data_IF_170244739860
#
_entry.id   IF_170244739860
#
_cell.length_a   1.000
_cell.length_b   1.000
_cell.length_c   1.000
_cell.angle_alpha   90.00
_cell.angle_beta   90.00
_cell.angle_gamma   90.00
#
_symmetry.space_group_name_H-M   'P 1'
#
loop_
_entity.id
_entity.type
_entity.pdbx_description
1 polymer ?
#
# COMPACT_ATOMS: atom_id res chain seq x y z
N UNK A 1 -29.58 -59.68 -11.53
CA UNK A 1 -30.42 -58.94 -10.77
C UNK A 1 -29.88 -58.14 -9.89
N UNK A 2 -29.30 -56.74 -10.15
CA UNK A 2 -29.89 -55.43 -10.25
C UNK A 2 -29.00 -55.13 -8.43
N UNK A 3 -29.04 -53.53 -8.71
CA UNK A 3 -28.81 -52.65 -8.67
C UNK A 3 -28.14 -51.79 -8.53
N UNK A 4 -27.56 -50.84 -9.41
CA UNK A 4 -26.47 -49.75 -9.19
C UNK A 4 -27.19 -48.81 -8.10
N UNK A 5 -26.57 -47.84 -7.69
CA UNK A 5 -27.51 -46.67 -7.14
C UNK A 5 -25.94 -45.28 -7.08
N UNK A 6 -25.42 -45.13 -8.67
CA UNK A 6 -25.30 -43.92 -8.27
C UNK A 6 -25.89 -42.69 -7.96
N UNK A 7 -25.40 -42.20 -6.19
CA UNK A 7 -25.92 -40.93 -6.17
C UNK A 7 -24.95 -40.34 -6.77
N UNK A 8 -24.89 -39.26 -8.04
CA UNK A 8 -24.77 -38.08 -8.52
C UNK A 8 -24.34 -37.25 -7.78
N UNK A 9 -22.89 -37.01 -6.95
CA UNK A 9 -22.40 -35.86 -6.52
C UNK A 9 -22.68 -34.69 -7.70
N UNK A 10 -24.06 -34.28 -8.00
CA UNK A 10 -24.16 -33.42 -9.10
C UNK A 10 -24.14 -32.10 -9.01
N UNK A 11 -23.49 -31.16 -8.00
CA UNK A 11 -23.29 -29.66 -7.50
C UNK A 11 -22.15 -29.46 -6.71
N UNK A 12 -20.87 -30.66 -6.66
CA UNK A 12 -19.56 -30.21 -5.78
C UNK A 12 -20.47 -29.13 -4.28
N UNK A 13 -20.84 -29.72 -4.03
CA UNK A 13 -21.63 -29.13 -2.40
C UNK A 13 -20.55 -29.66 -1.51
N UNK A 14 -19.74 -30.90 -1.54
CA UNK A 14 -18.79 -31.15 -0.51
C UNK A 14 -17.33 -30.91 -0.75
N UNK A 15 -17.08 -29.87 -1.85
CA UNK A 15 -15.73 -29.39 -1.35
C UNK A 15 -15.38 -27.85 -1.22
N UNK A 16 -16.26 -27.20 -0.91
CA UNK A 16 -16.71 -26.02 -0.64
C UNK A 16 -15.81 -25.51 0.89
N UNK A 17 -15.96 -27.05 2.09
CA UNK A 17 -15.69 -26.41 3.39
C UNK A 17 -14.06 -26.32 3.57
N UNK A 18 -13.54 -27.03 2.63
CA UNK A 18 -12.22 -27.93 2.86
C UNK A 18 -11.35 -26.71 2.47
N UNK A 19 -11.64 -26.19 1.17
CA UNK A 19 -10.89 -25.43 0.30
C UNK A 19 -10.67 -24.12 1.23
N UNK A 20 -11.52 -23.77 2.40
CA UNK A 20 -11.35 -21.98 3.67
C UNK A 20 -9.77 -22.88 4.35
N UNK A 21 -9.72 -24.02 4.71
CA UNK A 21 -8.60 -24.80 5.85
C UNK A 21 -7.58 -24.76 5.19
N UNK A 22 -7.53 -25.18 3.88
CA UNK A 22 -6.22 -25.59 3.04
C UNK A 22 -5.39 -24.18 2.88
N UNK A 23 -5.70 -22.97 2.98
CA UNK A 23 -5.08 -21.97 2.39
C UNK A 23 -4.24 -21.20 3.70
N UNK A 24 -4.08 -21.88 4.99
CA UNK A 24 -3.25 -21.26 6.34
C UNK A 24 -2.20 -22.40 5.93
N UNK A 25 -1.50 -22.86 4.97
CA UNK A 25 -0.51 -23.77 5.25
C UNK A 25 0.90 -22.08 4.80
N UNK A 26 0.95 -21.94 6.18
CA UNK A 26 2.48 -21.05 5.84
C UNK A 26 3.87 -21.77 5.38
N UNK A 27 3.66 -22.34 4.06
CA UNK A 27 4.36 -22.83 3.33
C UNK A 27 4.18 -22.24 2.20
N UNK A 28 5.84 -22.98 1.01
CA UNK A 28 5.74 -22.52 -0.16
C UNK A 28 4.24 -22.91 -1.04
N UNK A 29 3.53 -24.07 -0.92
CA UNK A 29 2.81 -24.58 -1.45
C UNK A 29 1.47 -23.91 -1.47
N UNK A 30 1.33 -23.14 -0.05
CA UNK A 30 0.07 -21.80 0.06
C UNK A 30 0.31 -21.01 -0.64
N UNK A 31 1.48 -20.19 -1.03
CA UNK A 31 1.66 -19.35 -1.87
C UNK A 31 1.36 -19.61 -3.02
N UNK A 32 1.96 -20.72 -3.56
CA UNK A 32 1.46 -21.06 -4.54
C UNK A 32 0.13 -21.22 -5.26
N UNK A 33 -1.02 -21.74 -4.28
CA UNK A 33 -1.89 -22.20 -4.72
C UNK A 33 -2.97 -20.90 -4.35
N UNK A 34 -2.19 -19.53 -3.94
CA UNK A 34 -2.86 -18.01 -3.45
C UNK A 34 -2.89 -17.68 -5.20
N UNK A 35 -1.13 -17.57 -5.44
CA UNK A 35 -0.96 -17.06 -6.18
C UNK A 35 -1.86 -17.65 -7.79
N UNK A 36 -1.56 -19.05 -7.92
CA UNK A 36 -2.67 -19.87 -8.75
C UNK A 36 -3.95 -19.81 -9.09
N UNK A 37 -4.35 -18.98 -7.78
CA UNK A 37 -6.26 -18.42 -7.45
C UNK A 37 -6.67 -16.90 -7.70
N UNK A 38 -5.77 -16.50 -7.78
CA UNK A 38 -5.48 -14.96 -7.74
C UNK A 38 -4.87 -14.15 -9.26
N UNK A 39 -3.59 -14.79 -9.39
CA UNK A 39 -2.81 -14.46 -10.50
C UNK A 39 -2.24 -15.68 -11.10
N UNK A 40 -2.55 -16.59 -12.23
CA UNK A 40 -2.17 -17.68 -13.14
C UNK A 40 -0.48 -16.55 -13.84
N UNK A 41 -0.65 -15.66 -14.31
CA UNK A 41 1.03 -15.04 -14.81
C UNK A 41 1.67 -15.10 -13.84
N UNK A 42 1.12 -14.32 -12.77
CA UNK A 42 2.22 -14.78 -11.40
C UNK A 42 2.69 -15.91 -10.72
N UNK A 43 2.32 -17.08 -10.87
CA UNK A 43 2.60 -18.15 -10.46
C UNK A 43 3.24 -18.75 -11.44
N UNK A 44 2.93 -18.51 -12.60
CA UNK A 44 4.08 -18.92 -14.21
C UNK A 44 5.50 -18.90 -13.36
N UNK A 45 5.58 -17.38 -13.38
CA UNK A 45 6.55 -16.33 -13.11
C UNK A 45 7.62 -17.03 -11.57
N UNK A 46 6.59 -17.03 -10.75
CA UNK A 46 6.58 -17.89 -9.60
C UNK A 46 7.76 -18.69 -9.10
N UNK A 47 7.13 -19.72 -10.07
CA UNK A 47 7.52 -21.34 -10.07
C UNK A 47 9.20 -21.30 -10.97
N UNK A 48 9.07 -20.42 -11.83
CA UNK A 48 10.56 -20.00 -12.77
C UNK A 48 11.53 -19.96 -11.59
N UNK A 49 11.25 -18.53 -10.51
CA UNK A 49 11.83 -18.31 -9.05
C UNK A 49 12.43 -19.45 -8.66
N UNK A 50 11.29 -20.37 -8.54
CA UNK A 50 11.80 -21.28 -7.77
C UNK A 50 12.88 -22.42 -8.35
N UNK A 51 12.83 -22.52 -9.47
CA UNK A 51 13.91 -23.47 -10.41
C UNK A 51 15.38 -22.98 -10.52
N UNK A 52 15.08 -21.54 -9.98
CA UNK A 52 16.90 -20.35 -10.29
C UNK A 52 17.44 -20.50 -9.04
N UNK A 53 18.73 -21.23 -8.80
CA UNK A 53 19.16 -21.71 -7.38
C UNK A 53 19.65 -20.12 -6.29
N UNK A 54 19.53 -19.09 -7.33
CA UNK A 54 19.94 -17.44 -7.17
C UNK A 54 18.88 -16.44 -6.97
N UNK A 55 18.39 -16.32 -5.21
CA UNK A 55 18.91 -16.46 -4.10
C UNK A 55 18.10 -16.92 -2.78
N UNK A 56 18.31 -18.40 -2.38
CA UNK A 56 17.04 -18.48 -1.09
C UNK A 56 16.56 -17.19 -0.58
N UNK A 57 17.09 -16.84 -0.53
CA UNK A 57 16.84 -15.02 -0.05
C UNK A 57 15.55 -14.04 -0.26
N UNK A 58 15.68 -14.14 -2.11
CA UNK A 58 14.32 -13.48 -2.49
C UNK A 58 13.40 -14.56 -2.82
N UNK A 59 13.45 -15.37 -2.91
CA UNK A 59 12.20 -16.34 -2.21
C UNK A 59 11.33 -15.98 -1.07
N UNK A 60 12.42 -16.29 -0.42
CA UNK A 60 11.71 -16.46 1.05
C UNK A 60 10.98 -14.75 1.44
N UNK A 61 11.48 -13.71 0.92
CA UNK A 61 11.19 -12.34 0.66
C UNK A 61 10.11 -12.67 0.29
N UNK A 62 9.65 -12.80 -1.48
CA UNK A 62 7.85 -12.57 -1.33
C UNK A 62 7.80 -13.89 -1.20
N UNK A 63 7.86 -15.05 -0.57
CA UNK A 63 6.91 -15.73 0.07
C UNK A 63 6.82 -15.11 1.12
N UNK A 64 7.23 -14.57 2.29
CA UNK A 64 6.97 -13.35 3.51
C UNK A 64 5.98 -12.79 3.08
N UNK A 65 6.02 -11.46 1.60
CA UNK A 65 4.76 -10.95 1.34
C UNK A 65 3.99 -11.13 1.22
N UNK A 66 4.16 -12.33 0.33
CA UNK A 66 2.48 -13.32 -0.12
C UNK A 66 1.49 -13.44 0.87
N UNK A 67 2.81 -14.27 1.85
CA UNK A 67 1.93 -14.50 3.27
C UNK A 67 1.03 -13.69 3.72
N UNK A 68 1.74 -12.48 4.56
CA UNK A 68 1.22 -11.25 4.51
C UNK A 68 0.38 -10.76 3.66
N UNK A 69 -0.02 -10.43 2.86
CA UNK A 69 -0.79 -10.32 2.02
C UNK A 69 -2.04 -11.26 2.42
N UNK A 70 -2.26 -12.31 2.04
CA UNK A 70 -3.06 -13.08 2.79
C UNK A 70 -3.99 -12.93 3.92
N UNK A 71 -3.23 -12.57 5.08
CA UNK A 71 -3.41 -12.25 6.21
C UNK A 71 -3.98 -10.63 6.41
N UNK A 72 -4.27 -9.96 5.12
CA UNK A 72 -4.52 -8.72 4.75
C UNK A 72 -5.85 -8.48 4.07
N UNK A 73 -6.11 -9.75 3.31
CA UNK A 73 -7.35 -9.63 2.44
C UNK A 73 -8.79 -9.91 3.42
N UNK A 74 -9.44 -9.35 3.40
CA UNK A 74 -10.71 -8.94 3.79
C UNK A 74 -11.87 -10.29 2.76
N UNK A 75 -11.96 -11.31 3.21
CA UNK A 75 -12.65 -12.65 2.94
C UNK A 75 -14.81 -11.53 2.61
N UNK A 76 -14.21 -11.13 1.33
CA UNK A 76 -15.50 -10.47 1.22
C UNK A 76 -16.46 -11.87 0.28
N UNK A 77 -17.73 -12.25 1.27
CA UNK A 77 -18.93 -12.95 0.38
C UNK A 77 -18.25 -14.17 -0.06
N UNK A 78 -17.55 -14.89 0.94
CA UNK A 78 -16.90 -16.52 1.08
C UNK A 78 -16.57 -16.86 -0.73
N UNK A 79 -16.63 -16.13 -1.72
CA UNK A 79 -16.38 -16.18 -2.46
C UNK A 79 -14.76 -15.81 -3.31
N UNK A 80 -13.63 -16.77 -3.26
CA UNK A 80 -12.23 -16.35 -4.35
C UNK A 80 -12.75 -16.23 -5.43
N UNK A 81 -13.45 -15.21 -5.83
CA UNK A 81 -13.18 -14.36 -7.31
C UNK A 81 -12.12 -12.97 -6.62
N UNK A 82 -11.51 -13.28 -6.00
CA UNK A 82 -10.18 -12.06 -6.41
C UNK A 82 -9.62 -12.15 -7.29
N UNK A 83 -8.66 -11.57 -7.84
CA UNK A 83 -8.00 -11.18 -8.91
C UNK A 83 -7.24 -9.61 -8.76
N UNK A 84 -5.82 -9.99 -9.10
CA UNK A 84 -5.31 -9.01 -9.72
C UNK A 84 -4.79 -8.71 -10.99
N UNK A 85 -4.58 -7.83 -10.93
CA UNK A 85 -4.13 -7.54 -12.28
C UNK A 85 -2.35 -8.02 -12.48
N UNK A 86 -2.08 -9.10 -13.80
CA UNK A 86 -0.73 -9.50 -13.96
C UNK A 86 0.52 -8.77 -13.76
N UNK A 87 0.02 -7.67 -14.33
CA UNK A 87 1.42 -6.33 -14.48
C UNK A 87 1.60 -5.66 -12.84
N UNK A 88 0.39 -5.69 -11.75
CA UNK A 88 0.70 -5.28 -10.54
C UNK A 88 1.35 -6.39 -9.91
N UNK A 89 0.69 -7.54 -9.87
CA UNK A 89 1.11 -8.32 -9.12
C UNK A 89 2.64 -8.96 -9.38
N UNK A 90 3.02 -9.10 -10.54
CA UNK A 90 4.29 -9.51 -10.94
C UNK A 90 5.48 -8.07 -10.56
N UNK A 91 4.74 -6.72 -10.66
CA UNK A 91 5.65 -5.70 -10.28
C UNK A 91 5.79 -5.80 -8.64
N UNK A 92 5.33 -6.26 -8.12
CA UNK A 92 4.85 -6.28 -6.39
C UNK A 92 6.06 -7.38 -6.20
N UNK A 93 5.69 -8.58 -6.73
CA UNK A 93 6.96 -10.10 -6.63
C UNK A 93 8.25 -9.18 -6.70
N UNK A 94 8.33 -8.99 -7.91
CA UNK A 94 9.78 -8.78 -8.34
C UNK A 94 10.41 -7.64 -7.50
N UNK A 95 9.93 -6.95 -6.97
CA UNK A 95 10.65 -5.60 -6.12
C UNK A 95 10.47 -6.42 -4.53
N UNK A 96 9.45 -6.99 -4.39
CA UNK A 96 9.44 -7.20 -3.06
C UNK A 96 10.40 -7.95 -2.64
N UNK A 97 10.77 -8.87 -3.31
CA UNK A 97 11.60 -10.06 -3.48
C UNK A 97 13.07 -9.50 -3.01
N UNK A 98 13.49 -8.19 -3.69
CA UNK A 98 14.36 -7.55 -3.20
C UNK A 98 14.40 -6.72 -1.88
N UNK A 99 13.53 -7.03 -0.98
CA UNK A 99 13.76 -5.97 0.25
C UNK A 99 13.52 -7.29 1.38
N UNK A 100 14.22 -7.22 2.43
CA UNK A 100 13.97 -7.79 3.74
C UNK A 100 13.75 -6.88 5.03
N UNK A 101 13.58 -5.49 4.42
CA UNK A 101 12.86 -4.57 5.89
C UNK A 101 11.73 -5.01 6.03
N UNK A 102 11.19 -5.30 7.38
CA UNK A 102 9.92 -5.79 7.66
C UNK A 102 9.01 -4.54 7.33
N UNK A 103 8.86 -3.33 7.55
CA UNK A 103 8.37 -2.11 7.29
C UNK A 103 7.96 -1.91 5.90
N UNK A 104 8.97 -2.69 5.07
CA UNK A 104 8.55 -2.08 3.33
C UNK A 104 8.09 -3.16 2.89
N UNK A 105 8.35 -4.71 3.75
CA UNK A 105 7.35 -5.86 3.23
C UNK A 105 5.97 -5.68 3.99
N UNK A 106 5.98 -5.19 4.58
CA UNK A 106 4.27 -4.60 5.49
C UNK A 106 3.78 -3.83 4.55
N UNK A 107 4.43 -2.83 3.84
CA UNK A 107 3.33 -1.97 2.47
C UNK A 107 3.53 -2.71 1.43
N UNK A 108 4.15 -3.02 0.86
CA UNK A 108 4.31 -4.04 -0.27
C UNK A 108 3.02 -4.83 -0.04
N UNK A 109 3.14 -5.51 1.17
CA UNK A 109 2.10 -6.94 1.30
C UNK A 109 0.59 -6.11 1.12
N UNK A 110 0.64 -4.82 2.16
CA UNK A 110 -0.82 -4.65 1.88
C UNK A 110 -1.46 -3.77 0.32
N UNK A 111 -0.34 -3.70 0.13
CA UNK A 111 -0.46 -3.00 -1.88
C UNK A 111 -0.95 -4.38 -2.82
N UNK A 112 -0.44 -5.63 -2.39
CA UNK A 112 -0.84 -6.58 -3.26
C UNK A 112 -2.58 -6.40 -2.56
N UNK A 113 -2.29 -7.10 -1.26
CA UNK A 113 -3.45 -7.26 -0.87
C UNK A 113 -5.02 -5.76 -1.47
N UNK A 114 -4.51 -4.57 -1.35
CA UNK A 114 -5.42 -4.08 -1.63
C UNK A 114 -5.73 -3.75 -3.38
N UNK A 115 -4.89 -4.44 -3.79
CA UNK A 115 -4.83 -4.59 -5.58
C UNK A 115 -5.98 -5.94 -5.75
N UNK A 116 -5.76 -6.84 -4.96
CA UNK A 116 -6.92 -7.93 -5.68
C UNK A 116 -8.16 -7.44 -5.14
N UNK A 117 -8.89 -7.61 -6.37
CA UNK A 117 -10.42 -6.90 -6.58
C UNK A 117 -11.16 -7.87 -7.63
N UNK A 118 -12.58 -7.88 -7.96
CA UNK A 118 -13.32 -8.75 -9.04
C UNK A 118 -12.96 -8.01 -10.46
N UNK A 119 -11.87 -7.58 -10.64
CA UNK A 119 -11.21 -6.56 -12.11
C UNK A 119 -10.25 -7.19 -12.18
N UNK A 120 -9.70 -8.04 -12.93
CA UNK A 120 -8.22 -8.09 -13.32
C UNK A 120 -7.28 -7.18 -14.49
N UNK A 121 -8.80 -6.22 -14.78
CA UNK A 121 -7.64 -5.20 -15.84
C UNK A 121 -7.40 -3.62 -14.90
N UNK A 122 -8.14 -3.76 -13.39
CA UNK A 122 -7.65 -2.60 -12.80
C UNK A 122 -6.15 -2.46 -12.58
N UNK A 123 -5.88 -1.06 -12.79
CA UNK A 123 -4.22 -1.11 -12.52
C UNK A 123 -4.12 0.59 -12.09
N UNK A 124 -5.14 0.97 -11.00
CA UNK A 124 -5.16 2.08 -10.74
C UNK A 124 -4.06 1.91 -9.28
N UNK A 125 -3.27 1.00 -8.75
CA UNK A 125 -2.67 0.46 -7.95
C UNK A 125 -1.06 1.13 -8.24
N UNK A 126 -1.06 0.52 -9.80
CA UNK A 126 0.24 0.76 -10.55
C UNK A 126 1.29 1.37 -10.33
N UNK A 127 0.58 2.76 -9.67
CA UNK A 127 1.34 4.17 -9.90
C UNK A 127 2.21 3.76 -8.38
N UNK A 128 1.64 2.93 -7.31
CA UNK A 128 2.04 2.41 -6.36
C UNK A 128 3.81 2.12 -6.03
N UNK A 129 3.77 1.38 -7.04
CA UNK A 129 4.31 0.37 -7.39
C UNK A 129 5.92 1.59 -7.15
N UNK A 130 5.95 2.23 -7.97
CA UNK A 130 7.13 3.13 -8.38
C UNK A 130 7.34 3.87 -7.19
N UNK A 131 6.33 4.26 -5.78
CA UNK A 131 6.58 5.09 -4.90
C UNK A 131 7.48 4.25 -4.07
N UNK A 132 7.30 2.97 -3.84
CA UNK A 132 7.58 1.56 -2.88
C UNK A 132 9.15 1.41 -3.13
N UNK A 133 9.43 1.49 -4.60
CA UNK A 133 10.47 0.85 -4.64
C UNK A 133 11.64 2.06 -4.36
N UNK A 134 11.45 3.04 -4.38
CA UNK A 134 11.87 4.57 -4.49
C UNK A 134 12.31 4.89 -2.96
N UNK A 135 11.37 4.41 -1.76
CA UNK A 135 11.59 5.06 -0.22
C UNK A 135 12.16 4.05 0.56
N UNK A 136 13.20 4.67 1.24
CA UNK A 136 13.71 3.88 2.22
C UNK A 136 12.94 3.35 3.59
N UNK A 137 13.49 1.90 4.11
CA UNK A 137 12.86 1.61 5.54
C UNK A 137 12.58 2.19 6.64
N UNK A 138 13.75 3.86 6.85
CA UNK A 138 13.44 4.77 7.71
C UNK A 138 12.00 5.85 6.83
N UNK A 139 11.88 6.49 5.70
CA UNK A 139 11.05 7.22 5.35
C UNK A 139 9.74 5.90 5.33
N UNK A 140 9.51 4.84 4.64
CA UNK A 140 8.60 4.29 5.30
C UNK A 140 7.87 4.51 6.97
N UNK A 141 8.90 4.21 7.82
CA UNK A 141 8.52 4.34 9.24
C UNK A 141 7.69 5.97 9.27
N UNK A 142 8.56 6.93 8.77
CA UNK A 142 8.26 8.81 8.56
C UNK A 142 6.96 8.47 7.97
N UNK A 143 6.14 8.32 7.14
CA UNK A 143 4.87 7.79 6.50
C UNK A 143 3.88 7.28 7.01
N UNK A 144 4.77 6.18 8.15
CA UNK A 144 3.51 5.35 8.81
C UNK A 144 3.51 6.57 9.87
N UNK A 145 4.09 7.24 10.17
CA UNK A 145 3.99 7.79 11.23
C UNK A 145 3.27 9.17 11.24
N UNK A 146 3.53 9.97 9.97
CA UNK A 146 2.92 10.77 9.96
C UNK A 146 1.42 10.39 8.99
N UNK A 147 1.20 10.01 8.75
CA UNK A 147 -0.10 9.05 8.05
C UNK A 147 -1.02 8.97 8.84
N UNK A 148 -0.49 8.34 10.42
CA UNK A 148 -1.79 7.86 11.70
C UNK A 148 -2.01 9.06 12.38
N UNK A 149 -1.05 9.83 12.16
CA UNK A 149 -1.03 11.46 13.15
C UNK A 149 -1.32 12.43 12.77
N UNK A 150 -1.44 12.67 11.41
CA UNK A 150 -1.88 13.87 11.00
C UNK A 150 -3.85 13.99 10.66
N UNK A 151 -3.95 15.03 11.65
CA UNK A 151 -5.61 15.35 11.23
C UNK A 151 -6.41 15.62 9.54
N UNK A 152 -6.91 14.72 9.28
CA UNK A 152 -7.79 14.65 7.53
C UNK A 152 -8.83 14.99 7.27
N UNK A 153 -8.30 16.28 6.95
CA UNK A 153 -9.74 17.19 6.27
C UNK A 153 -10.11 16.65 4.90
N UNK A 154 -11.86 15.86 5.33
CA UNK A 154 -12.60 15.68 4.36
C UNK A 154 -13.32 16.36 4.58
N UNK A 155 -13.51 16.68 2.82
CA UNK A 155 -14.36 18.09 1.91
C UNK A 155 -15.79 16.69 2.00
N UNK A 156 -16.96 17.58 1.56
CA UNK A 156 -18.17 17.38 1.15
C UNK A 156 -18.16 16.84 -0.45
N UNK A 157 -17.21 16.99 -1.34
CA UNK A 157 -16.82 16.54 -2.47
C UNK A 157 -16.38 15.48 -2.40
N UNK A 158 -15.68 14.81 -1.34
CA UNK A 158 -15.14 13.45 -1.12
C UNK A 158 -13.18 13.96 -1.18
N UNK A 159 -12.93 15.00 -1.38
CA UNK A 159 -11.42 15.21 -1.50
C UNK A 159 -11.34 15.23 -0.21
N UNK A 160 -9.59 14.85 0.03
CA UNK A 160 -8.84 14.50 1.37
C UNK A 160 -7.91 15.46 1.36
N UNK A 161 -7.20 16.07 2.38
CA UNK A 161 -5.54 16.66 2.81
C UNK A 161 -5.42 16.61 4.01
N UNK A 162 -4.22 16.62 4.42
CA UNK A 162 -3.94 16.60 5.46
C UNK A 162 -4.19 18.69 6.50
N UNK A 163 -4.48 18.49 7.78
CA UNK A 163 -3.82 20.07 8.11
C UNK A 163 -2.60 19.79 8.53
N UNK A 164 -1.97 21.32 8.43
CA UNK A 164 -0.53 21.17 8.25
C UNK A 164 0.20 20.54 9.91
N UNK A 165 1.37 19.64 9.28
CA UNK A 165 2.06 18.49 10.45
C UNK A 165 3.33 19.10 10.48
N UNK A 166 3.90 19.79 11.61
CA UNK A 166 5.51 19.97 11.90
C UNK A 166 6.02 19.50 12.98
N UNK A 167 7.10 18.75 13.08
CA UNK A 167 7.38 17.88 14.02
C UNK A 167 9.11 18.53 14.31
N UNK A 168 9.72 18.14 15.56
CA UNK A 168 10.95 18.67 15.97
C UNK A 168 11.51 17.61 15.70
N UNK A 169 13.36 17.84 14.84
CA UNK A 169 14.39 16.91 14.32
C UNK A 169 14.49 15.70 15.26
N UNK A 170 14.05 15.84 16.75
CA UNK A 170 14.47 14.80 17.66
C UNK A 170 13.56 13.77 17.47
N UNK A 171 12.13 13.99 17.21
CA UNK A 171 10.93 13.01 17.32
C UNK A 171 11.04 12.36 15.54
N UNK A 172 11.89 13.55 15.17
CA UNK A 172 12.17 12.73 13.41
C UNK A 172 13.17 11.81 13.55
N UNK A 173 14.78 11.80 14.07
CA UNK A 173 15.42 10.91 14.54
C UNK A 173 14.69 9.70 15.10
N UNK A 174 13.72 9.58 16.22
CA UNK A 174 13.71 8.83 16.97
C UNK A 174 12.28 7.42 16.19
N UNK A 175 11.79 8.37 15.20
CA UNK A 175 10.83 7.89 14.33
C UNK A 175 11.76 7.00 13.54
N UNK A 176 12.68 7.73 12.59
CA UNK A 176 13.53 7.00 11.24
C UNK A 176 14.50 6.10 12.09
N UNK A 177 14.71 6.16 13.26
CA UNK A 177 15.99 5.74 13.69
C UNK A 177 17.47 5.89 12.93
N UNK A 178 17.16 7.32 12.56
CA UNK A 178 18.12 7.91 12.17
C UNK A 178 18.89 9.58 12.89
N UNK A 179 20.15 9.19 13.78
CA UNK A 179 20.39 10.02 14.50
C UNK A 179 21.44 10.80 13.81
N UNK A 180 21.84 10.86 12.61
CA UNK A 180 22.85 12.14 11.67
C UNK A 180 21.68 12.53 11.02
N UNK A 181 21.88 14.46 11.17
CA UNK A 181 21.62 15.41 10.77
C UNK A 181 21.30 15.65 9.54
N UNK A 182 21.88 15.32 8.70
CA UNK A 182 22.63 15.48 6.97
C UNK A 182 21.59 13.88 6.37
N UNK A 183 21.76 13.19 6.70
CA UNK A 183 21.35 11.86 6.16
C UNK A 183 19.69 11.96 6.25
N UNK A 184 19.15 12.62 8.30
CA UNK A 184 17.99 12.65 7.86
C UNK A 184 17.18 14.03 6.95
N UNK A 185 17.56 15.07 6.74
CA UNK A 185 17.84 15.73 6.05
C UNK A 185 17.51 15.74 4.85
N UNK A 186 18.59 14.89 3.86
CA UNK A 186 18.33 14.61 2.55
C UNK A 186 16.93 13.28 2.27
N UNK A 187 16.52 12.67 3.65
CA UNK A 187 15.31 11.84 3.60
C UNK A 187 14.29 12.19 3.54
N UNK A 188 13.95 13.65 4.26
CA UNK A 188 12.79 14.02 3.87
C UNK A 188 12.88 14.83 2.64
N UNK A 189 13.99 15.74 1.64
CA UNK A 189 14.24 16.35 0.97
C UNK A 189 13.62 15.44 -0.30
N UNK A 190 14.38 14.23 0.05
CA UNK A 190 13.50 13.00 -0.78
C UNK A 190 12.05 12.78 -1.17
N UNK A 191 11.51 12.73 0.10
CA UNK A 191 10.22 12.82 0.26
C UNK A 191 9.37 13.35 -0.34
N UNK A 192 9.89 14.83 0.03
CA UNK A 192 9.75 16.19 -0.97
C UNK A 192 9.50 15.86 -2.31
N UNK A 193 10.71 15.55 -2.86
CA UNK A 193 10.74 14.73 -4.44
C UNK A 193 9.99 14.40 -4.82
N UNK A 194 9.58 13.19 -3.89
CA UNK A 194 8.44 12.12 -4.19
C UNK A 194 6.71 12.83 -4.13
N UNK A 195 6.69 13.89 -3.85
CA UNK A 195 5.62 14.69 -3.06
C UNK A 195 4.73 14.06 -2.56
N UNK A 196 5.23 13.09 -1.26
CA UNK A 196 4.47 12.40 -0.65
C UNK A 196 4.34 13.17 0.95
N UNK A 197 5.61 14.42 1.31
CA UNK A 197 5.29 15.90 2.34
C UNK A 197 5.52 16.79 1.53
N UNK A 198 5.42 17.43 2.54
CA UNK A 198 5.49 19.24 2.56
C UNK A 198 4.58 19.67 1.68
N UNK A 199 3.28 19.42 1.61
CA UNK A 199 1.86 20.27 0.97
C UNK A 199 1.61 21.63 1.95
N UNK A 200 2.40 22.20 2.04
CA UNK A 200 1.64 23.57 2.26
C UNK A 200 1.90 24.53 0.57
N UNK A 201 0.58 24.80 -0.09
CA UNK A 201 -0.02 25.70 -1.03
C UNK A 201 0.68 26.85 -0.91
N UNK A 202 0.83 27.55 0.26
CA UNK A 202 1.17 28.81 0.76
C UNK A 202 2.53 28.52 1.40
N UNK A 203 3.63 28.07 1.62
CA UNK A 203 4.82 27.82 2.96
C UNK A 203 5.91 26.91 2.40
N UNK A 204 5.90 26.83 1.47
CA UNK A 204 6.96 26.48 0.44
C UNK A 204 7.85 24.96 1.28
N UNK A 205 8.25 24.57 0.52
CA UNK A 205 8.52 22.82 0.55
C UNK A 205 9.34 22.24 1.78
N UNK A 206 8.90 21.30 2.08
CA UNK A 206 9.46 20.40 2.65
C UNK A 206 10.92 20.35 3.19
N UNK A 207 11.54 20.38 3.96
CA UNK A 207 12.16 20.15 4.62
C UNK A 207 12.85 20.91 5.99
N UNK A 208 13.71 20.49 6.81
CA UNK A 208 14.66 21.03 8.12
C UNK A 208 14.35 22.70 8.02
N UNK A 209 13.65 23.24 9.03
CA UNK A 209 13.87 24.97 9.11
C UNK A 209 15.38 24.85 9.92
N UNK A 210 15.76 26.28 9.79
CA UNK A 210 17.41 26.39 10.41
C UNK A 210 16.82 26.94 11.41
N UNK A 211 15.68 27.94 11.48
CA UNK A 211 15.54 28.65 12.86
C UNK A 211 15.21 28.20 13.75
N UNK A 212 14.29 26.85 13.70
CA UNK A 212 13.48 26.07 14.84
C UNK A 212 13.89 24.36 15.03
N UNK A 213 14.78 24.08 14.08
CA UNK A 213 15.19 22.13 14.08
C UNK A 213 13.89 21.44 14.10
N UNK A 214 12.93 22.71 13.12
CA UNK A 214 11.37 21.56 12.79
C UNK A 214 11.58 21.38 11.57
N UNK A 215 10.74 20.49 10.98
CA UNK A 215 10.58 19.85 10.00
C UNK A 215 8.46 19.87 8.98
N UNK A 216 8.39 20.35 8.16
CA UNK A 216 7.10 20.58 7.96
C UNK A 216 6.76 18.87 6.87
N UNK A 217 6.54 17.78 7.57
CA UNK A 217 6.27 16.75 7.16
C UNK A 217 4.29 16.43 6.90
N UNK A 218 3.86 17.33 7.09
CA UNK A 218 1.88 17.39 6.55
C UNK A 218 2.14 16.42 4.99
N UNK A 219 1.78 15.10 5.22
CA UNK A 219 1.28 14.01 4.61
C UNK A 219 0.39 14.76 2.84
N UNK A 220 1.30 14.24 1.85
CA UNK A 220 0.07 14.75 0.70
C UNK A 220 -1.38 13.83 0.79
N UNK A 221 -2.31 14.17 -0.23
CA UNK A 221 -3.00 13.39 -0.49
C UNK A 221 -2.68 12.11 -1.07
N UNK A 222 -1.38 12.32 -2.13
CA UNK A 222 -0.60 11.12 -2.66
C UNK A 222 -0.35 10.02 -1.83
N UNK A 223 0.38 10.67 -0.19
CA UNK A 223 0.77 9.74 0.68
C UNK A 223 -0.23 9.11 1.58
N UNK A 224 -1.57 10.06 1.63
CA UNK A 224 -2.18 9.16 2.24
C UNK A 224 -2.88 7.93 1.47
N UNK A 225 -3.46 8.31 0.33
CA UNK A 225 -3.77 7.24 -0.73
C UNK A 225 -2.50 6.06 -1.30
N UNK A 226 -1.38 6.63 -0.99
CA UNK A 226 -0.55 5.57 -1.03
C UNK A 226 -0.53 4.38 0.39
N UNK A 227 -0.45 5.31 1.60
CA UNK A 227 -0.78 5.05 3.10
C UNK A 227 -1.92 3.49 2.84
N UNK A 228 -3.07 4.39 2.38
CA UNK A 228 -4.13 3.65 2.57
C UNK A 228 -4.19 2.13 1.88
N UNK A 229 -3.40 2.10 0.57
CA UNK A 229 -3.05 1.45 -0.28
C UNK A 229 -2.53 0.12 0.70
N UNK A 230 -1.59 0.33 1.07
CA UNK A 230 -0.16 0.12 1.69
C UNK A 230 -0.67 -0.44 3.16
N UNK A 231 -1.88 -0.54 3.25
CA UNK A 231 -2.94 -1.44 4.60
C UNK A 231 -3.89 -2.00 4.32
N UNK A 232 -3.72 -2.46 2.92
CA UNK A 232 -4.67 -3.64 2.10
C UNK A 232 -6.39 -3.15 1.64
N UNK A 233 -6.57 -1.65 1.95
CA UNK A 233 -7.98 -1.20 1.98
C UNK A 233 -7.58 -0.87 0.66
N UNK A 234 -9.13 -1.17 -0.10
CA UNK A 234 -9.40 -1.11 -1.97
C UNK A 234 -10.42 -0.43 -1.59
N UNK A 235 -11.18 0.15 -0.76
CA UNK A 235 -12.40 1.24 -0.82
C UNK A 235 -12.10 2.30 -1.24
N UNK A 236 -12.65 3.55 -1.16
CA UNK A 236 -12.56 4.96 -1.09
C UNK A 236 -11.49 5.20 0.10
N UNK A 237 -10.35 5.96 0.04
CA UNK A 237 -9.99 6.39 1.04
C UNK A 237 -10.75 7.73 2.02
N UNK A 238 -11.36 8.00 1.96
CA UNK A 238 -12.23 8.96 2.92
C UNK A 238 -12.75 8.08 3.69
N UNK A 239 -13.19 6.64 3.81
CA UNK A 239 -13.92 6.10 4.08
C UNK A 239 -13.29 4.67 5.22
N UNK A 240 -11.14 5.14 5.34
CA UNK A 240 -10.12 4.49 5.54
C UNK A 240 -9.87 4.90 7.12
N UNK A 241 -10.16 6.22 7.49
CA UNK A 241 -9.83 6.90 8.42
C UNK A 241 -10.78 6.86 9.48
N UNK A 242 -10.82 6.66 10.64
CA UNK A 242 -11.91 6.46 11.59
C UNK A 242 -11.57 7.84 12.86
N UNK A 243 -10.32 8.44 13.07
CA UNK A 243 -9.61 9.51 14.04
C UNK A 243 -9.27 10.27 13.07
N UNK A 244 -9.05 11.53 13.94
CA UNK A 244 -8.02 12.46 13.25
C UNK A 244 -9.06 13.17 12.19
N UNK A 245 -10.23 13.65 12.24
CA UNK A 245 -10.93 13.58 10.84
C UNK A 245 -11.90 15.14 11.30
N UNK A 246 -11.45 16.17 10.71
CA UNK A 246 -12.65 17.05 10.16
C UNK A 246 -12.99 17.32 8.57
N UNK A 247 -14.53 17.39 8.92
CA UNK A 247 -15.35 17.69 7.94
C UNK A 247 -15.49 19.25 7.33
N UNK A 248 -15.40 19.38 6.73
CA UNK A 248 -15.23 20.56 5.95
C UNK A 248 -16.27 20.72 4.48
N UNK A 249 -16.85 22.07 4.38
CA UNK A 249 -17.62 22.40 2.77
C UNK A 249 -16.57 22.65 2.16
N UNK A 250 -16.71 22.25 0.64
CA UNK A 250 -15.67 22.83 -0.32
C UNK A 250 -16.18 24.16 -0.47
N UNK A 251 -17.22 24.38 0.11
CA UNK A 251 -17.14 26.34 -0.44
C UNK A 251 -16.78 26.99 0.79
N UNK A 252 -15.85 26.32 1.66
CA UNK A 252 -15.16 27.37 2.34
C UNK A 252 -13.34 27.44 2.15
N UNK A 253 -13.74 26.98 0.70
CA UNK A 253 -12.13 27.11 0.26
C UNK A 253 -12.34 28.56 -0.07
N UNK A 254 -11.25 29.60 0.42
CA UNK A 254 -11.26 31.27 -0.18
C UNK A 254 -10.69 30.64 -1.54
N UNK A 255 -11.26 30.90 -2.58
CA UNK A 255 -10.63 31.04 -4.03
C UNK A 255 -9.75 32.36 -4.14
N UNK A 256 -8.61 31.95 -3.99
CA UNK A 256 -7.71 33.44 -4.81
C UNK A 256 -8.34 33.09 -5.98
N UNK A 257 -8.93 33.63 -6.91
CA UNK A 257 -9.22 33.99 -8.43
C UNK A 257 -7.43 34.45 -8.99
N UNK A 258 -6.44 33.33 -9.23
CA UNK A 258 -5.59 34.79 -9.80
C UNK A 258 -6.24 34.70 -11.81
N UNK A 259 -7.25 36.05 -11.76
CA UNK A 259 -7.09 36.58 -12.85
C UNK A 259 -6.22 36.28 -13.86
N UNK A 260 -6.27 35.46 -14.84
CA UNK A 260 -5.11 35.57 -15.66
C UNK A 260 -5.14 37.33 -16.06
N UNK A 261 -3.86 37.46 -16.68
CA UNK A 261 -3.09 38.29 -17.15
C UNK A 261 -4.26 38.40 -19.05
N UNK A 262 -4.92 39.10 -18.92
CA UNK A 262 -5.49 39.39 -20.42
C UNK A 262 -4.19 40.00 -21.29
N UNK A 263 -3.91 38.74 -22.03
CA UNK A 263 -3.31 39.20 -23.34
C UNK A 263 -3.70 39.85 -24.17
N UNK A 264 -3.21 41.55 -24.24
CA UNK A 264 -3.07 42.20 -25.23
C UNK A 264 -2.00 42.41 -25.94
#
# INVERSE_FOLDING_TARGET
MQEKNNSLDILGIKSLGDATNTIITKSIDGVESFLKIVCKPAFEEFGLMLGDKVRHWRLNNAINVLEKSQDKLEFRDNKLELKINPRIALGIIENASLTDENELQDLWSGLFAASCNHDDKNDENIIFIDFLKSITSSQAKILKYICENSIKIIYDNGLMVSEKLTLEVETLKEISDIHNLHRLDRELDYLVHLNLIGQDIFNGSGGIKISDFTANVTPTTLALNLYVRCHGYNGDPQFYWTSNIVHKKSSEIKTITVIGSEAK
#
